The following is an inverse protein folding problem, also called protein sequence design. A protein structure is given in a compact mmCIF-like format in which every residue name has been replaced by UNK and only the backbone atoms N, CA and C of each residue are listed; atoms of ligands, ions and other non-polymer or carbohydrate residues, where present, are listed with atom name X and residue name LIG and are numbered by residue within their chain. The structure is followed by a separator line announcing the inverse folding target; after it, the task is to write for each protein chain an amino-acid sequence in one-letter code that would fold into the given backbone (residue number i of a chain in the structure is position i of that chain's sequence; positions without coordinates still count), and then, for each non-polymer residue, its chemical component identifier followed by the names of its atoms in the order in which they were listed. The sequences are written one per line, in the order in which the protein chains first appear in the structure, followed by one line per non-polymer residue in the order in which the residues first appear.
data_IF_324898543652
#
_entry.id   IF_324898543652
#
_cell.length_a   1.000
_cell.length_b   1.000
_cell.length_c   1.000
_cell.angle_alpha   90.00
_cell.angle_beta   90.00
_cell.angle_gamma   90.00
#
_symmetry.space_group_name_H-M   'P 1'
#
loop_
_entity.id
_entity.type
_entity.pdbx_description
1 polymer ?
#
# COMPACT_ATOMS: atom_id res chain seq x y z
N UNK A 1 -38.65 -43.04 8.94
CA UNK A 1 -38.78 -41.58 9.12
C UNK A 1 -37.41 -40.84 9.51
N UNK A 2 -37.22 -40.19 8.33
CA UNK A 2 -37.71 -38.68 8.08
C UNK A 2 -37.39 -37.92 8.95
N UNK A 3 -36.50 -36.80 8.70
CA UNK A 3 -36.53 -35.61 9.13
C UNK A 3 -35.30 -34.82 8.50
N UNK A 4 -35.68 -34.84 6.99
CA UNK A 4 -35.51 -33.69 6.26
C UNK A 4 -35.79 -32.19 7.19
N UNK A 5 -34.27 -31.04 7.21
CA UNK A 5 -34.66 -30.18 7.42
C UNK A 5 -33.65 -28.80 7.37
N UNK A 6 -33.54 -28.26 6.48
CA UNK A 6 -32.80 -27.43 6.06
C UNK A 6 -31.29 -27.61 5.94
N UNK A 7 -30.91 -28.33 5.24
CA UNK A 7 -29.79 -27.85 3.98
C UNK A 7 -30.58 -26.42 3.33
N UNK A 8 -30.13 -25.26 3.98
CA UNK A 8 -30.40 -24.25 3.47
C UNK A 8 -29.55 -24.11 2.32
N UNK A 9 -29.34 -24.22 0.76
CA UNK A 9 -28.68 -23.87 -0.11
C UNK A 9 -27.75 -22.14 0.04
N UNK A 10 -26.83 -21.67 0.82
CA UNK A 10 -26.08 -20.66 0.50
C UNK A 10 -26.19 -20.41 -1.11
N UNK A 11 -26.97 -19.89 -1.41
CA UNK A 11 -27.35 -18.97 -2.71
C UNK A 11 -25.96 -18.98 -2.82
N UNK A 12 -24.90 -18.95 -4.11
CA UNK A 12 -23.99 -18.63 -4.51
C UNK A 12 -24.14 -17.17 -4.98
N UNK A 13 -24.31 -16.01 -3.98
CA UNK A 13 -24.31 -14.70 -5.02
C UNK A 13 -22.72 -14.25 -4.89
N UNK A 14 -22.33 -13.51 -5.78
CA UNK A 14 -21.46 -14.04 -6.73
C UNK A 14 -19.87 -13.06 -6.32
N UNK A 15 -18.29 -14.06 -6.35
CA UNK A 15 -17.51 -13.66 -6.29
C UNK A 15 -16.93 -12.12 -6.15
N UNK A 16 -17.89 -11.37 -6.39
CA UNK A 16 -17.24 -10.21 -7.07
C UNK A 16 -17.84 -9.22 -5.34
N UNK A 17 -18.90 -9.45 -4.49
CA UNK A 17 -18.88 -9.07 -3.19
C UNK A 17 -18.50 -8.98 -2.26
N UNK A 18 -17.90 -10.51 -2.02
CA UNK A 18 -16.71 -11.05 -1.29
C UNK A 18 -15.63 -10.18 -1.23
N UNK A 19 -15.27 -9.54 -2.44
CA UNK A 19 -13.86 -9.34 -3.22
C UNK A 19 -14.08 -7.64 -2.63
N UNK A 20 -14.84 -6.56 -3.21
CA UNK A 20 -15.17 -5.93 -3.13
C UNK A 20 -15.11 -5.07 -1.39
N UNK A 21 -15.65 -6.18 -0.41
CA UNK A 21 -15.65 -5.90 1.11
C UNK A 21 -14.27 -6.42 1.22
N UNK A 22 -13.54 -7.15 1.00
CA UNK A 22 -12.12 -7.36 1.13
C UNK A 22 -11.13 -6.42 1.09
N UNK A 23 -11.26 -5.63 0.05
CA UNK A 23 -10.63 -4.48 -0.56
C UNK A 23 -11.27 -3.16 -0.10
N UNK A 24 -12.23 -2.76 0.73
CA UNK A 24 -13.06 -1.87 1.28
C UNK A 24 -11.68 -0.82 2.11
N UNK A 25 -11.12 -1.08 2.93
CA UNK A 25 -10.19 -0.04 3.85
C UNK A 25 -8.73 0.42 2.48
N UNK A 26 -8.54 -0.15 1.56
CA UNK A 26 -7.88 0.21 0.28
C UNK A 26 -8.34 1.40 -0.19
N UNK A 27 -9.62 0.50 -0.91
CA UNK A 27 -10.70 1.50 -1.50
C UNK A 27 -11.06 3.18 -0.82
N UNK A 28 -10.85 2.90 0.60
CA UNK A 28 -11.59 4.21 0.88
C UNK A 28 -9.82 5.04 1.28
N UNK A 29 -8.72 4.63 1.71
CA UNK A 29 -7.56 5.31 1.47
C UNK A 29 -7.45 6.29 0.15
N UNK A 30 -7.10 5.23 -1.15
CA UNK A 30 -7.43 5.88 -2.14
C UNK A 30 -8.28 7.01 -2.84
N UNK A 31 -9.64 6.80 -2.22
CA UNK A 31 -10.56 8.10 -1.99
C UNK A 31 -10.18 9.14 -1.24
N UNK A 32 -10.19 8.44 -0.16
CA UNK A 32 -9.69 9.80 0.60
C UNK A 32 -8.38 11.03 -0.12
N UNK A 33 -7.32 9.93 -0.46
CA UNK A 33 -5.91 10.66 -0.81
C UNK A 33 -6.53 11.50 -2.17
N UNK A 34 -6.92 10.83 -2.96
CA UNK A 34 -7.59 11.56 -4.00
C UNK A 34 -8.00 12.76 -3.81
N UNK A 35 -9.41 12.81 -3.11
CA UNK A 35 -10.26 13.86 -2.47
C UNK A 35 -9.33 15.03 -1.70
N UNK A 36 -8.54 15.05 -1.12
CA UNK A 36 -7.47 15.37 -0.07
C UNK A 36 -6.71 16.20 -1.55
N UNK A 37 -5.94 15.33 -2.30
CA UNK A 37 -5.21 15.88 -3.34
C UNK A 37 -5.35 17.22 -4.35
N UNK A 38 -6.85 16.28 -4.89
CA UNK A 38 -7.73 17.82 -5.72
C UNK A 38 -7.87 19.11 -4.59
N UNK A 39 -8.01 18.48 -3.42
CA UNK A 39 -8.27 19.81 -2.45
C UNK A 39 -7.34 20.91 -2.41
N UNK A 40 -6.43 20.10 -2.26
CA UNK A 40 -4.44 21.03 -2.27
C UNK A 40 -4.49 21.33 -3.52
N UNK A 41 -4.68 20.92 -4.65
CA UNK A 41 -4.33 21.45 -5.81
C UNK A 41 -4.91 22.53 -6.76
N UNK A 42 -6.69 22.52 -6.07
CA UNK A 42 -7.22 23.50 -6.67
C UNK A 42 -7.23 24.64 -5.18
N UNK A 43 -6.41 24.45 -4.85
CA UNK A 43 -6.06 25.69 -3.49
C UNK A 43 -4.38 26.28 -4.04
N UNK A 44 -3.75 25.88 -5.09
CA UNK A 44 -2.77 25.64 -5.47
C UNK A 44 -1.18 25.40 -4.15
N UNK A 45 -1.71 24.93 -3.59
CA UNK A 45 -1.01 24.39 -2.08
C UNK A 45 0.04 23.74 -2.42
N UNK A 46 -0.18 22.35 -3.60
CA UNK A 46 0.57 21.44 -3.76
C UNK A 46 0.19 20.82 -5.26
N UNK A 47 1.14 20.64 -5.99
CA UNK A 47 0.89 19.98 -7.09
C UNK A 47 -0.03 18.62 -6.82
N UNK A 48 -0.83 17.93 -7.82
CA UNK A 48 -1.67 16.94 -7.26
C UNK A 48 -0.81 15.70 -7.32
N UNK A 49 -0.02 15.23 -8.10
CA UNK A 49 1.14 14.24 -7.67
C UNK A 49 1.65 14.22 -6.34
N UNK A 50 2.29 15.63 -5.99
CA UNK A 50 2.92 15.62 -4.83
C UNK A 50 1.70 15.48 -3.49
N UNK A 51 0.57 15.91 -3.72
CA UNK A 51 -0.77 15.56 -2.49
C UNK A 51 -0.47 14.27 -2.39
N UNK A 52 -0.92 13.66 -3.56
CA UNK A 52 -1.36 12.20 -3.44
C UNK A 52 -0.33 11.03 -3.40
N UNK A 53 1.03 11.50 -3.45
CA UNK A 53 1.77 10.28 -3.10
C UNK A 53 1.69 10.52 -1.53
N UNK A 54 1.72 12.18 -0.97
CA UNK A 54 2.33 12.39 0.21
C UNK A 54 1.34 11.54 1.32
N UNK A 55 -0.21 11.98 0.65
CA UNK A 55 -0.94 11.69 1.89
C UNK A 55 -1.43 10.24 1.75
N UNK A 56 -0.75 9.44 0.34
CA UNK A 56 -1.79 7.76 0.82
C UNK A 56 -0.60 7.34 1.01
N UNK A 57 0.68 7.80 0.91
CA UNK A 57 1.73 7.30 2.05
C UNK A 57 2.13 7.32 3.71
N UNK A 58 1.25 8.58 3.91
CA UNK A 58 0.79 8.68 5.13
C UNK A 58 -0.19 8.12 5.72
N UNK A 59 -1.09 7.66 4.73
CA UNK A 59 -2.43 7.06 5.05
C UNK A 59 -2.07 5.07 5.44
N UNK A 60 -0.95 4.74 4.53
CA UNK A 60 -0.71 3.31 4.34
C UNK A 60 0.52 3.04 5.26
N UNK A 61 0.98 4.14 6.09
CA UNK A 61 2.21 4.41 6.84
C UNK A 61 1.60 4.26 7.97
N UNK A 62 0.04 4.96 8.44
CA UNK A 62 -0.55 4.84 9.31
C UNK A 62 -0.91 3.25 9.85
N UNK A 63 -1.71 2.58 9.39
CA UNK A 63 -1.69 1.31 9.02
C UNK A 63 -1.12 0.79 9.84
N UNK A 64 0.36 0.86 9.04
CA UNK A 64 0.72 -0.21 9.66
C UNK A 64 1.75 0.10 10.81
N UNK A 65 1.62 1.44 11.11
CA UNK A 65 1.81 1.85 12.57
C UNK A 65 0.97 1.35 13.50
N UNK A 66 -0.40 1.06 13.27
CA UNK A 66 -1.79 0.79 14.11
C UNK A 66 -1.38 -0.82 14.74
N UNK A 67 -0.78 -1.41 13.94
CA UNK A 67 0.39 -2.95 14.22
C UNK A 67 1.04 -3.44 14.25
N UNK A 68 2.30 -2.34 14.60
CA UNK A 68 3.78 -2.49 13.90
C UNK A 68 4.60 -4.00 13.81
N UNK A 69 4.03 -4.29 15.18
CA UNK A 69 4.41 -5.71 15.75
C UNK A 69 4.27 -6.63 14.38
N UNK A 70 2.81 -6.79 14.32
CA UNK A 70 1.92 -7.59 13.38
C UNK A 70 2.66 -7.47 11.95
N UNK A 71 2.62 -6.36 11.68
CA UNK A 71 3.27 -5.87 10.47
C UNK A 71 4.49 -6.24 10.18
N UNK A 72 5.46 -6.09 11.13
CA UNK A 72 6.86 -6.46 10.91
C UNK A 72 7.27 -8.14 10.41
N UNK A 73 6.29 -8.41 11.54
CA UNK A 73 6.13 -10.24 11.76
C UNK A 73 5.62 -10.82 9.91
N UNK A 74 4.83 -10.26 9.81
CA UNK A 74 4.34 -10.50 8.59
C UNK A 74 5.41 -9.60 7.50
N UNK A 75 5.73 -8.60 7.18
CA UNK A 75 6.24 -7.69 6.20
C UNK A 75 7.72 -9.13 6.41
N UNK A 76 8.03 -9.71 6.90
CA UNK A 76 9.29 -10.20 7.22
C UNK A 76 9.32 -11.74 6.63
N UNK A 77 7.89 -12.22 6.14
CA UNK A 77 7.70 -13.39 6.03
C UNK A 77 7.85 -13.19 3.97
N UNK A 78 7.58 -12.22 3.66
CA UNK A 78 7.68 -12.10 2.33
C UNK A 78 8.57 -11.11 1.65
N UNK A 79 9.50 -10.48 2.23
CA UNK A 79 10.29 -9.10 1.95
C UNK A 79 12.13 -9.71 2.21
N UNK A 80 12.50 -9.33 0.95
CA UNK A 80 13.56 -10.07 1.36
C UNK A 80 14.69 -9.42 2.27
N UNK A 81 14.42 -8.28 2.14
CA UNK A 81 15.54 -7.16 3.67
C UNK A 81 14.64 -7.50 4.73
N UNK A 82 13.48 -7.52 4.87
CA UNK A 82 12.88 -7.26 6.24
C UNK A 82 13.00 -9.14 6.47
N UNK A 83 13.56 -10.28 6.20
CA UNK A 83 13.49 -11.48 6.22
C UNK A 83 14.95 -11.71 6.80
N UNK A 84 16.10 -10.95 6.13
CA UNK A 84 17.46 -11.09 6.65
C UNK A 84 17.83 -10.09 7.79
N UNK A 85 16.83 -9.01 7.88
CA UNK A 85 17.08 -7.84 8.76
C UNK A 85 15.69 -7.46 9.47
N UNK A 86 15.40 -8.34 10.57
CA UNK A 86 14.09 -7.74 11.19
C UNK A 86 13.77 -6.58 11.42
N UNK A 87 15.12 -6.00 12.26
CA UNK A 87 14.96 -4.51 11.99
C UNK A 87 13.85 -3.66 10.99
N UNK A 88 15.00 -3.60 9.79
CA UNK A 88 14.42 -3.16 8.65
C UNK A 88 12.74 -3.06 8.52
N UNK A 89 11.97 -4.27 9.08
CA UNK A 89 10.25 -4.16 8.97
C UNK A 89 9.41 -3.04 10.37
N UNK A 90 10.62 -3.38 11.17
CA UNK A 90 9.84 -2.20 11.81
C UNK A 90 10.15 -0.82 11.30
N UNK A 91 11.47 -0.12 11.16
CA UNK A 91 11.84 0.87 10.59
C UNK A 91 10.93 1.10 8.68
N UNK A 92 10.57 0.40 8.31
CA UNK A 92 9.80 0.59 7.04
C UNK A 92 8.81 1.51 7.32
N UNK A 93 7.45 1.44 7.96
CA UNK A 93 6.44 2.04 8.15
C UNK A 93 6.71 3.94 8.62
N UNK A 94 8.38 3.97 9.18
CA UNK A 94 8.69 5.01 9.36
C UNK A 94 9.67 5.80 8.35
N UNK A 95 9.63 4.73 7.50
CA UNK A 95 10.39 5.57 5.75
C UNK A 95 9.19 5.88 5.03
N UNK A 96 8.52 5.06 5.49
CA UNK A 96 6.93 6.12 4.52
C UNK A 96 6.53 7.15 4.63
N UNK A 97 6.03 7.48 6.07
CA UNK A 97 5.84 8.20 6.99
C UNK A 97 6.79 9.46 7.33
N UNK A 98 8.16 9.38 6.40
CA UNK A 98 9.47 10.51 6.33
C UNK A 98 9.00 10.58 4.69
N UNK A 99 9.20 10.12 4.12
CA UNK A 99 8.58 10.21 2.30
C UNK A 99 7.10 10.79 2.06
N UNK A 100 6.43 10.71 2.90
CA UNK A 100 5.56 11.19 3.10
C UNK A 100 5.42 12.59 3.19
N UNK A 101 6.56 12.87 4.53
CA UNK A 101 6.43 14.30 5.21
C UNK A 101 7.21 14.67 4.21
N UNK A 102 7.95 14.15 2.79
CA UNK A 102 9.28 15.02 2.36
C UNK A 102 8.34 15.74 0.86
N UNK A 103 6.98 14.55 0.93
CA UNK A 103 6.50 14.82 -0.14
C UNK A 103 5.40 16.08 -0.17
N UNK A 104 4.63 15.95 0.94
CA UNK A 104 3.85 17.54 1.64
C UNK A 104 4.12 18.37 2.02
N UNK A 105 5.46 18.21 1.77
CA UNK A 105 6.52 19.61 2.01
C UNK A 105 7.55 20.59 1.05
N UNK A 106 7.40 19.19 0.14
CA UNK A 106 7.59 19.80 -1.23
C UNK A 106 9.55 19.79 -1.09
N UNK A 107 9.78 18.97 0.25
CA UNK A 107 11.34 19.13 -0.14
C UNK A 107 12.47 18.29 -0.53
N UNK A 108 13.33 18.54 -0.99
CA UNK A 108 14.33 17.88 -1.95
C UNK A 108 13.99 17.12 -2.72
N UNK A 109 13.03 17.77 -4.22
CA UNK A 109 11.74 16.49 -4.63
C UNK A 109 12.91 15.90 -5.69
N UNK A 110 14.40 16.32 -5.91
CA UNK A 110 15.39 14.91 -6.50
C UNK A 110 15.40 14.14 -5.63
N UNK A 111 16.22 14.65 -4.66
CA UNK A 111 16.13 13.48 -3.59
C UNK A 111 14.94 12.29 -3.05
N UNK A 112 13.93 12.96 -2.85
CA UNK A 112 12.74 12.79 -2.43
C UNK A 112 12.13 11.63 -3.32
N UNK A 113 12.35 11.97 -4.58
CA UNK A 113 11.50 11.00 -6.08
C UNK A 113 12.85 9.65 -6.16
N UNK A 114 14.05 9.89 -6.03
CA UNK A 114 15.29 8.90 -5.99
C UNK A 114 14.70 7.87 -5.11
N UNK A 115 14.65 8.33 -3.66
CA UNK A 115 14.96 7.59 -2.30
C UNK A 115 13.08 6.89 -2.47
N UNK A 116 12.15 7.30 -2.92
CA UNK A 116 11.11 6.98 -3.80
C UNK A 116 10.84 5.44 -4.59
N UNK A 117 11.31 5.93 -5.49
CA UNK A 117 11.65 4.62 -6.23
C UNK A 117 12.34 3.48 -5.86
N UNK A 118 13.63 3.77 -5.15
CA UNK A 118 14.65 2.93 -4.42
C UNK A 118 13.58 2.02 -3.51
N UNK A 119 12.50 2.95 -2.48
CA UNK A 119 12.09 1.94 -1.62
C UNK A 119 10.70 0.78 -2.61
N UNK A 120 10.19 1.93 -3.32
CA UNK A 120 9.14 1.17 -3.94
C UNK A 120 9.54 -0.11 -5.12
N UNK A 121 11.40 0.24 -5.42
CA UNK A 121 12.07 -0.80 -6.48
C UNK A 121 11.85 -2.22 -5.86
N UNK A 122 12.52 -1.95 -4.07
CA UNK A 122 12.67 -3.24 -3.39
C UNK A 122 11.69 -3.99 -2.90
N UNK A 123 10.36 -2.93 -2.47
CA UNK A 123 9.20 -3.22 -2.34
C UNK A 123 8.87 -4.30 -3.44
N UNK A 124 8.74 -4.33 -4.81
CA UNK A 124 8.03 -4.57 -5.55
C UNK A 124 8.94 -5.65 -5.66
N UNK A 125 10.12 -6.24 -5.94
CA UNK A 125 10.57 -7.60 -6.11
C UNK A 125 10.65 -8.57 -4.77
N UNK A 126 9.90 -7.64 -3.49
CA UNK A 126 9.64 -8.61 -2.60
C UNK A 126 8.70 -9.13 -2.68
N UNK A 127 7.94 -8.47 -3.54
CA UNK A 127 6.27 -8.75 -3.61
C UNK A 127 6.13 -9.89 -4.99
N UNK A 128 6.69 -9.47 -5.77
CA UNK A 128 6.68 -10.48 -7.26
C UNK A 128 7.83 -12.21 -6.23
N UNK A 129 8.39 -11.75 -5.65
CA UNK A 129 8.93 -13.28 -4.84
C UNK A 129 8.14 -14.39 -5.02
N UNK A 130 6.97 -13.04 -3.97
CA UNK A 130 6.14 -13.95 -3.03
C UNK A 130 4.78 -14.17 -4.23
N UNK A 131 4.35 -13.47 -5.05
CA UNK A 131 3.56 -13.90 -6.09
C UNK A 131 4.03 -15.43 -6.73
N UNK A 132 5.36 -15.34 -7.19
CA UNK A 132 6.03 -16.43 -8.03
C UNK A 132 5.63 -17.57 -6.77
N UNK A 133 6.45 -17.66 -5.01
CA UNK A 133 6.34 -18.92 -4.48
C UNK A 133 5.44 -19.16 -3.93
N UNK A 134 4.03 -18.30 -4.74
CA UNK A 134 2.18 -19.34 -4.04
C UNK A 134 1.67 -18.71 -2.77
N UNK A 135 2.77 -18.26 -2.07
CA UNK A 135 2.60 -17.88 -0.21
C UNK A 135 1.72 -17.23 -0.05
N UNK A 136 0.11 -17.56 0.56
CA UNK A 136 -0.84 -16.62 0.65
C UNK A 136 -0.38 -16.04 2.03
N UNK A 137 0.14 -14.43 2.62
CA UNK A 137 0.97 -14.20 3.55
C UNK A 137 -0.36 -13.38 3.98
N UNK A 138 -1.03 -13.54 5.42
CA UNK A 138 -2.03 -13.25 5.66
C UNK A 138 -1.72 -11.03 5.92
N UNK A 139 -2.60 -10.28 5.67
CA UNK A 139 -2.41 -9.34 6.01
C UNK A 139 -2.48 -8.42 7.21
N UNK A 140 -1.06 -7.93 7.68
CA UNK A 140 -1.07 -7.71 8.97
C UNK A 140 -1.82 -6.15 9.49
N UNK A 141 -2.31 -5.60 8.41
CA UNK A 141 -2.36 -4.30 8.25
C UNK A 141 -3.50 -3.84 9.19
N UNK A 142 -4.37 -4.50 8.95
CA UNK A 142 -6.02 -4.68 9.44
C UNK A 142 -6.46 -5.24 10.94
N UNK A 143 -5.49 -6.18 11.26
CA UNK A 143 -5.72 -6.82 11.98
C UNK A 143 -6.20 -8.31 12.24
N UNK A 144 -6.42 -9.48 11.96
CA UNK A 144 -6.11 -10.82 12.48
C UNK A 144 -7.41 -11.37 11.67
N UNK A 145 -8.09 -10.90 10.82
CA UNK A 145 -9.63 -10.74 10.34
C UNK A 145 -10.47 -10.86 8.38
N UNK A 146 -8.96 -10.31 7.99
CA UNK A 146 -9.24 -10.39 6.52
C UNK A 146 -7.83 -11.07 5.58
N UNK A 147 -8.15 -11.99 5.17
CA UNK A 147 -7.23 -13.00 4.37
C UNK A 147 -7.22 -12.32 2.95
N UNK A 148 -6.52 -10.95 2.79
CA UNK A 148 -5.99 -10.58 1.37
C UNK A 148 -4.76 -10.74 0.73
N UNK A 149 -5.42 -11.54 -0.50
CA UNK A 149 -3.86 -11.58 -1.15
C UNK A 149 -3.17 -10.42 -1.60
N UNK A 150 -2.54 -9.63 -0.72
CA UNK A 150 -1.69 -8.62 -0.18
C UNK A 150 -0.98 -8.00 -1.69
N UNK A 151 -0.42 -8.97 -2.14
CA UNK A 151 0.76 -9.04 -3.52
C UNK A 151 0.16 -8.07 -4.78
N UNK A 152 -0.91 -9.03 -4.96
CA UNK A 152 -1.87 -8.39 -5.93
C UNK A 152 -1.63 -6.62 -6.70
N UNK A 153 -2.31 -6.46 -5.41
CA UNK A 153 -2.69 -4.89 -5.05
C UNK A 153 -1.83 -4.22 -4.95
N UNK A 154 -0.57 -4.42 -3.79
CA UNK A 154 0.50 -4.01 -3.40
C UNK A 154 1.22 -3.70 -4.59
N UNK A 155 1.37 -4.84 -5.29
CA UNK A 155 2.23 -4.46 -6.70
C UNK A 155 1.49 -3.11 -8.24
N UNK A 156 0.42 -2.72 -8.19
CA UNK A 156 -0.40 -2.40 -8.62
C UNK A 156 -0.45 -0.95 -8.13
N UNK A 157 0.07 -0.79 -6.93
CA UNK A 157 0.34 0.53 -5.55
C UNK A 157 1.56 0.94 -6.11
N UNK A 158 2.79 0.28 -5.98
CA UNK A 158 3.95 0.09 -5.59
C UNK A 158 4.21 0.88 -7.40
N UNK A 159 3.80 0.02 -8.32
CA UNK A 159 4.09 0.34 -9.61
C UNK A 159 3.22 1.70 -10.37
N UNK A 160 2.04 2.41 -9.38
CA UNK A 160 1.76 3.38 -9.91
C UNK A 160 2.58 4.81 -9.27
N UNK A 161 2.77 4.36 -8.15
CA UNK A 161 4.12 5.41 -7.45
C UNK A 161 5.57 5.68 -7.89
N UNK A 162 5.61 4.30 -8.61
CA UNK A 162 7.25 4.61 -9.15
C UNK A 162 6.93 5.26 -10.47
N UNK A 163 5.91 5.31 -11.05
CA UNK A 163 5.59 5.70 -12.52
C UNK A 163 5.21 7.57 -12.34
N UNK A 164 4.62 7.82 -11.11
CA UNK A 164 4.24 9.31 -10.83
C UNK A 164 5.48 9.73 -10.06
N UNK A 165 6.87 9.07 -9.50
CA UNK A 165 7.81 9.65 -8.86
C UNK A 165 8.58 9.86 -10.01
N UNK A 166 8.82 8.72 -11.23
CA UNK A 166 10.10 9.12 -12.41
C UNK A 166 9.14 9.92 -13.47
N UNK A 167 8.08 10.17 -13.09
CA UNK A 167 7.33 11.33 -14.14
C UNK A 167 8.10 12.73 -13.16
N UNK A 168 7.53 12.20 -11.93
CA UNK A 168 8.15 14.29 -11.39
C UNK A 168 9.66 14.33 -11.68
N UNK A 169 10.33 13.33 -11.79
CA UNK A 169 11.60 13.19 -11.78
C UNK A 169 12.15 13.84 -13.35
N UNK A 170 11.50 13.27 -14.22
CA UNK A 170 11.76 13.73 -15.64
C UNK A 170 11.18 15.08 -15.71
N UNK A 171 10.18 15.68 -15.34
CA UNK A 171 9.93 17.09 -15.56
C UNK A 171 10.99 17.82 -14.94
N UNK A 172 11.70 17.35 -13.67
CA UNK A 172 12.03 18.32 -12.64
C UNK A 172 13.34 18.37 -13.25
N UNK A 173 13.74 17.24 -14.23
CA UNK A 173 15.42 17.26 -14.78
C UNK A 173 15.16 17.90 -16.46
N UNK A 174 14.35 17.60 -16.99
CA UNK A 174 14.18 18.15 -18.29
C UNK A 174 13.38 19.31 -18.16
N UNK A 175 13.83 20.61 -18.29
CA UNK A 175 13.11 21.53 -17.81
C UNK A 175 12.35 21.98 -19.37
#
# INVERSE_FOLDING_TARGET
MNSSCCSKKIEETPSIISSLILYKPLIVIVFVAFFVSIALAYQGALPFMNAFMGVFLALLASLKLFNLSGFSLSFAKYDLVAGKFPIYGFLYPFIELLLSGLYLAELWPIFTNVLMITVMVVGTVGVINVLISGKSVQCACVGASFKLPVGKVTFFENITMMLMAAFNLFILLVP
#
